data_IF_035050931302
#
_entry.id   IF_035050931302
#
_cell.length_a   1.000
_cell.length_b   1.000
_cell.length_c   1.000
_cell.angle_alpha   90.00
_cell.angle_beta   90.00
_cell.angle_gamma   90.00
#
_symmetry.space_group_name_H-M   'P 1'
#
loop_
_entity.id
_entity.type
_entity.pdbx_description
1 polymer ?
#
# COMPACT_ATOMS: atom_id res chain seq x y z
N UNK A 1 7.23 12.01 4.98
CA UNK A 1 7.33 10.98 5.82
C UNK A 1 5.90 10.55 6.08
N UNK A 2 4.68 10.64 6.81
CA UNK A 2 3.61 10.55 7.03
C UNK A 2 2.87 9.65 6.07
N UNK A 3 2.65 9.77 5.05
CA UNK A 3 2.24 8.72 3.77
C UNK A 3 2.86 7.75 3.93
N UNK A 4 3.69 7.89 3.45
CA UNK A 4 4.30 6.19 3.94
C UNK A 4 4.80 5.43 4.50
N UNK A 5 4.54 5.81 6.24
CA UNK A 5 3.84 5.44 7.27
C UNK A 5 2.50 5.26 6.87
N UNK A 6 1.63 5.79 6.60
CA UNK A 6 0.18 4.74 6.56
C UNK A 6 0.06 4.07 5.62
N UNK A 7 0.63 4.26 4.44
CA UNK A 7 0.80 3.17 3.13
C UNK A 7 1.65 1.88 4.12
N UNK A 8 2.57 2.00 4.97
CA UNK A 8 3.33 0.94 5.20
C UNK A 8 2.17 0.21 6.45
N UNK A 9 2.03 0.67 6.62
CA UNK A 9 0.36 -0.07 7.80
C UNK A 9 -0.40 -0.47 7.34
N UNK A 10 -0.98 0.22 6.11
CA UNK A 10 -2.56 -0.48 5.10
C UNK A 10 -1.39 -1.81 4.46
N UNK A 11 -0.38 -1.63 3.87
CA UNK A 11 0.17 -2.75 3.36
C UNK A 11 0.43 -3.68 4.38
N UNK A 12 0.77 -3.46 5.29
CA UNK A 12 0.90 -4.84 6.76
C UNK A 12 -0.03 -5.40 7.02
N UNK A 13 -1.34 -4.47 7.54
CA UNK A 13 -2.82 -4.76 8.13
C UNK A 13 -3.47 -5.63 6.67
N UNK A 14 -3.46 -5.65 5.75
CA UNK A 14 -3.66 -6.06 4.44
C UNK A 14 -3.17 -7.83 4.17
N UNK A 15 -1.61 -7.71 4.04
CA UNK A 15 -1.06 -8.73 4.30
C UNK A 15 -1.32 -10.09 5.41
N UNK A 16 -1.48 -9.23 6.83
CA UNK A 16 -2.25 -10.16 7.44
C UNK A 16 -3.66 -10.49 7.97
N UNK A 17 -4.61 -9.75 7.03
CA UNK A 17 -6.05 -9.79 6.71
C UNK A 17 -5.90 -11.31 5.94
N UNK A 18 -5.13 -11.31 5.10
CA UNK A 18 -4.99 -12.55 4.10
C UNK A 18 -4.01 -13.53 4.61
N UNK A 19 -3.66 -13.75 5.35
CA UNK A 19 -3.45 -14.61 6.31
C UNK A 19 -2.05 -15.44 5.67
N UNK A 20 -1.54 -14.60 5.29
CA UNK A 20 0.28 -14.59 4.19
C UNK A 20 1.07 -14.50 5.15
N UNK A 21 2.16 -15.93 5.06
CA UNK A 21 2.74 -15.37 5.59
C UNK A 21 4.07 -14.67 4.37
N UNK A 22 5.52 -14.35 5.17
CA UNK A 22 6.05 -13.55 4.62
C UNK A 22 6.23 -14.24 3.14
N UNK A 23 6.80 -15.22 3.07
CA UNK A 23 7.25 -15.95 1.75
C UNK A 23 5.85 -16.02 1.06
N UNK A 24 4.50 -16.16 1.04
CA UNK A 24 3.62 -16.11 0.40
C UNK A 24 3.38 -14.46 -0.08
N UNK A 25 3.41 -13.51 0.94
CA UNK A 25 3.55 -12.03 1.09
C UNK A 25 4.63 -11.62 -0.38
N UNK A 26 5.33 -12.24 -0.54
CA UNK A 26 6.45 -12.12 -1.25
C UNK A 26 6.58 -12.31 -2.25
N UNK A 27 6.05 -13.60 -2.87
CA UNK A 27 5.74 -13.78 -4.21
C UNK A 27 4.55 -13.49 -4.26
N UNK A 28 3.26 -13.06 -4.14
CA UNK A 28 1.96 -11.92 -4.26
C UNK A 28 2.45 -10.66 -4.72
N UNK A 29 3.53 -10.03 -3.83
CA UNK A 29 3.72 -8.81 -4.05
C UNK A 29 5.28 -8.71 -5.36
N UNK A 30 5.72 -9.79 -5.89
CA UNK A 30 6.11 -9.85 -6.74
C UNK A 30 7.72 -8.96 -6.06
N UNK A 31 8.11 -9.66 -4.59
CA UNK A 31 9.48 -8.98 -4.21
C UNK A 31 10.06 -9.99 -3.20
N UNK A 32 11.77 -9.73 -3.26
CA UNK A 32 12.28 -10.88 -2.15
C UNK A 32 11.53 -10.68 -0.73
N UNK A 33 11.79 -12.08 -0.54
CA UNK A 33 11.01 -12.28 0.94
C UNK A 33 12.23 -11.33 2.35
N UNK A 34 13.41 -11.04 2.14
CA UNK A 34 13.45 -9.75 2.89
C UNK A 34 13.01 -8.36 2.65
N UNK A 35 12.66 -7.93 1.71
CA UNK A 35 11.50 -6.55 1.45
C UNK A 35 10.13 -6.76 2.02
N UNK A 36 9.54 -8.04 2.03
CA UNK A 36 8.41 -8.26 3.36
C UNK A 36 9.14 -7.99 4.71
N UNK A 37 10.04 -8.52 4.60
CA UNK A 37 10.38 -8.40 6.33
C UNK A 37 10.79 -6.97 6.82
N UNK A 38 11.22 -6.43 5.36
CA UNK A 38 12.07 -4.82 5.92
C UNK A 38 10.53 -3.63 6.12
N UNK A 39 9.46 -4.35 5.29
CA UNK A 39 8.04 -3.71 5.26
C UNK A 39 7.77 -3.56 6.60
N UNK A 40 7.50 -5.15 7.33
CA UNK A 40 7.03 -5.30 8.83
C UNK A 40 7.53 -4.74 9.99
N UNK A 41 8.78 -4.57 9.60
CA UNK A 41 9.94 -4.41 10.94
C UNK A 41 9.88 -2.50 10.48
N UNK A 42 9.12 -2.01 9.52
CA UNK A 42 8.98 -0.55 9.74
C UNK A 42 9.95 0.08 9.18
N UNK A 43 10.97 -0.69 8.45
CA UNK A 43 11.76 -0.13 7.63
C UNK A 43 11.75 1.13 6.48
N UNK A 44 10.98 1.61 6.79
CA UNK A 44 9.89 2.49 5.76
C UNK A 44 10.92 3.87 4.70
N UNK A 45 12.07 4.20 5.29
CA UNK A 45 13.01 4.92 4.54
C UNK A 45 13.76 3.94 3.34
N UNK A 46 13.24 2.80 3.19
CA UNK A 46 13.94 1.83 2.16
C UNK A 46 13.17 2.12 1.01
N UNK A 47 11.79 2.11 1.20
CA UNK A 47 10.71 2.37 0.60
C UNK A 47 10.50 3.61 -0.58
N UNK A 48 10.71 3.79 -1.42
CA UNK A 48 10.17 5.17 -2.76
C UNK A 48 8.43 5.00 -2.67
N UNK A 49 7.60 5.36 -3.14
CA UNK A 49 6.27 5.98 -2.70
C UNK A 49 5.45 5.27 -3.87
N UNK A 50 6.75 5.35 -5.23
CA UNK A 50 6.12 4.70 -6.47
C UNK A 50 6.24 3.15 -6.07
N UNK A 51 7.05 2.33 -5.41
CA UNK A 51 7.09 0.92 -4.74
C UNK A 51 6.14 0.55 -3.81
N UNK A 52 5.76 1.58 -3.07
CA UNK A 52 4.49 0.96 -2.15
C UNK A 52 3.29 1.13 -2.95
N UNK A 53 3.20 2.03 -4.27
CA UNK A 53 1.73 2.39 -4.68
C UNK A 53 1.64 0.76 -5.75
N UNK A 54 3.16 0.38 -6.60
CA UNK A 54 3.09 -0.93 -6.92
C UNK A 54 2.47 -2.16 -6.02
N UNK A 55 3.07 -2.19 -4.67
CA UNK A 55 2.53 -2.66 -3.86
C UNK A 55 1.42 -2.68 -3.80
N UNK A 56 0.83 -1.94 -3.48
CA UNK A 56 -0.73 -2.26 -3.81
C UNK A 56 -1.79 -2.71 -4.70
N UNK A 57 -1.26 -2.13 -6.05
CA UNK A 57 -1.68 -2.69 -6.66
C UNK A 57 -1.65 -4.46 -6.67
N UNK A 58 -0.54 -4.77 -6.80
CA UNK A 58 -0.03 -6.28 -6.95
C UNK A 58 -1.19 -6.75 -5.40
N UNK A 59 -1.56 -5.97 -4.76
CA UNK A 59 -2.30 -6.31 -3.41
C UNK A 59 -3.91 -6.77 -3.93
N UNK A 60 -4.30 -5.75 -5.34
CA UNK A 60 -5.73 -5.85 -5.66
C UNK A 60 -6.03 -4.51 -5.21
N UNK A 61 -5.57 -3.34 -5.15
CA UNK A 61 -5.68 -1.86 -4.59
C UNK A 61 -5.36 -0.96 -5.89
N UNK A 62 -6.62 0.09 -5.73
CA UNK A 62 -5.90 1.25 -6.85
C UNK A 62 -6.07 1.82 -5.90
N UNK A 63 -4.86 3.25 -6.65
CA UNK A 63 -5.17 4.77 -5.81
C UNK A 63 -4.94 5.84 -6.60
N UNK A 64 -6.15 6.49 -6.46
CA UNK A 64 -6.14 7.54 -6.82
C UNK A 64 -6.41 8.85 -6.10
N UNK A 65 -5.61 10.10 -7.05
CA UNK A 65 -6.25 11.20 -5.99
C UNK A 65 -7.36 12.08 -6.55
N UNK A 66 -8.06 12.12 -5.23
CA UNK A 66 -9.72 13.10 -5.75
C UNK A 66 -9.48 14.36 -5.01
N UNK A 67 -9.77 15.22 -5.89
CA UNK A 67 -9.82 16.96 -6.19
C UNK A 67 -11.30 17.02 -5.82
N UNK A 68 -11.46 18.01 -4.94
CA UNK A 68 -12.71 18.71 -4.58
C UNK A 68 -13.43 19.16 -5.34
N UNK A 69 -14.11 19.00 -5.98
CA UNK A 69 -15.16 19.83 -6.94
C UNK A 69 -15.93 21.13 -6.88
N UNK A 70 -15.11 21.59 -5.58
CA UNK A 70 -15.62 23.31 -5.62
C UNK A 70 -16.28 23.53 -4.28
N UNK A 71 -16.49 22.35 -3.22
CA UNK A 71 -16.74 22.43 -2.13
C UNK A 71 -16.03 23.59 -1.63
N UNK A 72 -15.62 24.92 -0.71
CA UNK A 72 -15.00 25.61 -0.12
C UNK A 72 -14.60 24.79 1.70
N UNK A 73 -13.97 23.71 1.22
CA UNK A 73 -13.57 23.36 2.63
C UNK A 73 -13.26 21.91 2.43
N UNK A 74 -13.41 21.61 1.39
CA UNK A 74 -13.01 20.31 1.15
C UNK A 74 -11.32 19.87 0.53
N UNK A 75 -10.70 18.97 1.28
CA UNK A 75 -9.48 18.79 1.09
C UNK A 75 -9.48 17.80 0.16
N UNK A 76 -8.01 18.01 -0.63
CA UNK A 76 -7.58 17.03 -1.85
C UNK A 76 -7.66 15.34 -0.81
N UNK A 77 -7.82 14.47 -1.31
CA UNK A 77 -7.51 13.15 -0.58
C UNK A 77 -6.76 11.72 -1.36
N UNK A 78 -5.91 10.89 -1.02
CA UNK A 78 -5.79 10.00 -2.01
C UNK A 78 -6.73 8.72 -1.54
N UNK A 79 -7.28 8.30 -2.19
CA UNK A 79 -8.11 7.04 -2.13
C UNK A 79 -7.42 5.58 -2.35
N UNK A 80 -7.64 4.76 -1.97
CA UNK A 80 -7.26 3.30 -1.89
C UNK A 80 -8.25 2.64 -2.02
N UNK A 81 -8.82 1.75 -3.23
CA UNK A 81 -9.60 1.09 -3.81
C UNK A 81 -9.74 -0.27 -3.61
N UNK A 82 -10.69 -1.44 -3.17
CA UNK A 82 -10.08 -2.56 -3.74
C UNK A 82 -9.54 -2.55 -5.66
N UNK A 83 -9.68 -3.29 -6.24
CA UNK A 83 -9.97 -3.54 -7.87
C UNK A 83 -11.10 -4.64 -8.04
N UNK A 84 -12.11 -4.03 -8.62
CA UNK A 84 -12.70 -4.79 -8.99
C UNK A 84 -12.29 -5.96 -9.45
N UNK A 85 -12.39 -7.25 -9.34
CA UNK A 85 -12.33 -8.52 -9.26
C UNK A 85 -12.88 -8.72 -10.71
N UNK A 86 -12.38 -9.07 -11.63
CA UNK A 86 -12.17 -9.39 -12.74
C UNK A 86 -12.75 -10.75 -13.27
#
# INVERSE_FOLDING_TARGET
MALRMELSLFITDCIKKLGLKQVEAAARLNVPQSRVSELANGNIEKFTLDAMMDMLDQLGFRTHVTLPSNDAGASPQIVITPSPAS
#
